data_IF_320289990267
#
_entry.id   IF_320289990267
#
_cell.length_a   1.000
_cell.length_b   1.000
_cell.length_c   1.000
_cell.angle_alpha   90.00
_cell.angle_beta   90.00
_cell.angle_gamma   90.00
#
_symmetry.space_group_name_H-M   'P 1'
#
loop_
_entity.id
_entity.type
_entity.pdbx_description
1 polymer ?
#
# COMPACT_ATOMS: atom_id res chain seq x y z
N UNK A 1 -34.17 -51.68 -26.03
CA UNK A 1 -34.76 -49.68 -25.45
C UNK A 1 -33.83 -48.58 -25.73
N UNK A 2 -33.75 -47.80 -26.13
CA UNK A 2 -32.71 -46.61 -27.11
C UNK A 2 -32.95 -45.96 -25.61
N UNK A 3 -31.90 -45.72 -24.71
CA UNK A 3 -31.75 -44.23 -24.33
C UNK A 3 -30.81 -43.27 -24.86
N UNK A 4 -31.14 -42.71 -25.46
CA UNK A 4 -29.97 -41.67 -26.14
C UNK A 4 -29.80 -40.12 -25.62
N UNK A 5 -28.39 -40.58 -24.60
CA UNK A 5 -27.78 -39.57 -24.10
C UNK A 5 -27.52 -38.39 -25.18
N UNK A 6 -28.10 -37.10 -24.84
CA UNK A 6 -27.51 -35.94 -25.71
C UNK A 6 -26.37 -35.46 -24.89
N UNK A 7 -25.43 -35.63 -25.43
CA UNK A 7 -23.74 -34.83 -25.24
C UNK A 7 -23.98 -33.31 -25.77
N UNK A 8 -24.22 -32.75 -24.78
CA UNK A 8 -24.64 -31.71 -24.66
C UNK A 8 -22.85 -30.98 -25.11
N UNK A 9 -22.40 -31.25 -26.04
CA UNK A 9 -21.03 -30.83 -26.43
C UNK A 9 -21.02 -28.89 -26.67
N UNK A 10 -21.05 -28.50 -25.63
CA UNK A 10 -21.18 -26.86 -25.69
C UNK A 10 -19.46 -26.53 -26.45
N UNK A 11 -18.89 -25.98 -26.99
CA UNK A 11 -17.30 -26.01 -27.19
C UNK A 11 -16.99 -24.76 -26.47
N UNK A 12 -16.03 -25.28 -25.88
CA UNK A 12 -14.98 -24.24 -25.24
C UNK A 12 -14.07 -23.50 -25.96
N UNK A 13 -14.92 -22.61 -26.60
CA UNK A 13 -14.20 -21.75 -27.18
C UNK A 13 -13.59 -20.43 -26.08
N UNK A 14 -12.58 -20.69 -25.55
CA UNK A 14 -12.08 -19.06 -25.07
C UNK A 14 -10.88 -19.00 -25.76
N UNK A 15 -10.96 -18.48 -26.78
CA UNK A 15 -10.35 -17.66 -27.61
C UNK A 15 -9.60 -16.19 -26.56
N UNK A 16 -8.40 -16.09 -26.48
CA UNK A 16 -7.72 -15.04 -26.13
C UNK A 16 -8.33 -13.29 -25.53
N UNK A 17 -7.56 -12.79 -24.75
CA UNK A 17 -7.33 -11.63 -25.01
C UNK A 17 -8.03 -10.84 -23.83
N UNK A 18 -6.84 -9.77 -23.00
CA UNK A 18 -7.18 -9.08 -22.27
C UNK A 18 -5.70 -8.07 -21.59
N UNK A 19 -4.49 -8.58 -21.80
CA UNK A 19 -3.70 -7.83 -21.97
C UNK A 19 -4.11 -6.12 -21.96
N UNK A 20 -3.92 -5.40 -21.38
CA UNK A 20 -4.97 -4.09 -21.14
C UNK A 20 -4.69 -3.39 -19.84
N UNK A 21 -3.40 -2.30 -19.65
CA UNK A 21 -3.28 -1.62 -18.93
C UNK A 21 -2.90 -2.45 -17.45
N UNK A 22 -2.04 -3.08 -17.43
CA UNK A 22 -1.35 -3.15 -16.19
C UNK A 22 -1.04 -2.10 -15.29
N UNK A 23 -1.97 -1.00 -14.84
CA UNK A 23 -1.34 -0.04 -13.49
C UNK A 23 0.33 0.08 -13.36
N UNK A 24 1.08 0.45 -14.31
CA UNK A 24 2.15 -0.51 -13.93
C UNK A 24 2.99 -0.30 -12.59
N UNK A 25 2.76 -1.36 -11.51
CA UNK A 25 3.12 -1.65 -10.76
C UNK A 25 4.27 -1.00 -10.32
N UNK A 26 4.82 -0.40 -8.88
CA UNK A 26 5.61 0.00 -7.96
C UNK A 26 6.55 -0.97 -8.53
N UNK A 27 7.79 -0.37 -8.91
CA UNK A 27 9.24 -1.33 -9.22
C UNK A 27 10.48 -0.43 -8.91
N UNK A 28 11.48 -0.89 -8.49
CA UNK A 28 12.62 -0.10 -8.05
C UNK A 28 13.18 -0.27 -9.69
N UNK A 29 14.05 0.93 -9.91
CA UNK A 29 14.51 1.44 -10.62
C UNK A 29 16.08 1.76 -10.78
N UNK A 30 17.52 1.61 -11.15
CA UNK A 30 18.42 1.90 -10.42
C UNK A 30 17.71 1.80 -9.36
N UNK A 31 18.82 2.99 -8.18
CA UNK A 31 18.76 3.68 -7.07
C UNK A 31 17.13 4.46 -6.69
N UNK A 32 16.45 4.70 -7.80
CA UNK A 32 15.42 5.30 -7.78
C UNK A 32 13.94 4.22 -7.44
N UNK A 33 12.53 4.61 -7.31
CA UNK A 33 11.24 4.07 -7.47
C UNK A 33 10.73 4.57 -8.83
N UNK A 34 9.97 3.69 -9.28
CA UNK A 34 9.48 4.20 -10.30
C UNK A 34 7.27 3.87 -9.75
N UNK A 35 6.40 5.18 -9.81
CA UNK A 35 5.64 5.08 -9.34
C UNK A 35 4.31 5.82 -10.14
N UNK A 36 3.76 5.19 -10.52
CA UNK A 36 2.63 5.39 -11.49
C UNK A 36 3.20 6.40 -13.04
N UNK A 37 4.20 5.53 -13.40
CA UNK A 37 4.77 6.17 -14.47
C UNK A 37 6.01 7.00 -14.49
N UNK A 38 5.91 7.89 -12.91
CA UNK A 38 6.92 8.69 -12.45
C UNK A 38 8.13 8.08 -11.74
N UNK A 39 9.64 8.37 -12.19
CA UNK A 39 10.77 8.15 -11.39
C UNK A 39 11.27 9.24 -10.50
N UNK A 40 11.14 8.43 -9.02
CA UNK A 40 11.15 8.94 -8.20
C UNK A 40 12.82 8.82 -8.02
N UNK A 41 13.77 9.30 -7.86
CA UNK A 41 15.48 9.46 -7.76
C UNK A 41 15.59 9.37 -6.05
N UNK A 42 16.99 8.80 -6.41
CA UNK A 42 17.08 8.31 -4.97
C UNK A 42 17.14 9.44 -3.92
N UNK A 43 17.56 10.95 -4.79
CA UNK A 43 17.78 12.08 -3.49
C UNK A 43 16.32 12.34 -3.59
N UNK A 44 15.12 12.22 -3.97
CA UNK A 44 13.45 11.99 -3.66
C UNK A 44 13.36 11.24 -2.53
N UNK A 45 13.62 9.91 -2.76
CA UNK A 45 13.21 8.76 -1.74
C UNK A 45 14.17 9.48 -0.75
N UNK A 46 15.31 10.23 -0.52
CA UNK A 46 16.20 10.71 0.87
C UNK A 46 15.15 11.76 1.38
N UNK A 47 14.71 12.56 0.53
CA UNK A 47 13.82 13.68 1.01
C UNK A 47 12.47 13.47 1.75
N UNK A 48 11.90 11.89 1.24
CA UNK A 48 10.97 11.36 1.76
C UNK A 48 11.48 10.81 2.97
N UNK A 49 12.87 10.13 3.51
CA UNK A 49 12.81 9.75 4.58
C UNK A 49 12.99 10.75 5.72
N UNK A 50 13.90 11.66 4.70
CA UNK A 50 13.87 13.43 5.80
C UNK A 50 12.94 13.96 6.34
N UNK A 51 11.35 13.45 5.72
CA UNK A 51 10.53 14.05 5.91
C UNK A 51 9.93 13.07 7.08
N UNK A 52 9.92 12.02 6.73
CA UNK A 52 9.38 10.42 8.03
C UNK A 52 10.24 10.77 9.03
N UNK A 53 11.26 11.16 9.33
CA UNK A 53 12.04 11.52 10.39
C UNK A 53 11.46 12.33 11.23
N UNK A 54 10.73 13.64 10.65
CA UNK A 54 10.19 14.54 11.37
C UNK A 54 8.96 14.59 11.58
N UNK A 55 7.89 13.75 10.97
CA UNK A 55 6.34 13.75 11.08
C UNK A 55 6.17 12.46 11.42
N UNK A 56 6.87 11.64 11.12
CA UNK A 56 6.23 9.82 11.16
C UNK A 56 6.84 9.01 12.58
N UNK A 57 8.47 9.26 12.42
CA UNK A 57 9.42 8.41 12.90
C UNK A 57 8.67 8.84 14.66
N UNK A 58 8.23 9.75 15.47
CA UNK A 58 7.74 9.68 16.73
C UNK A 58 6.40 8.50 17.36
N UNK A 59 5.84 8.41 16.08
CA UNK A 59 4.96 7.63 16.20
C UNK A 59 5.17 6.06 15.46
N UNK A 60 5.84 5.79 14.40
CA UNK A 60 5.68 4.89 13.49
C UNK A 60 7.16 4.24 13.35
N UNK A 61 7.48 2.84 13.59
CA UNK A 61 8.62 2.40 13.74
C UNK A 61 9.09 1.89 11.97
N UNK A 62 10.09 1.46 11.74
CA UNK A 62 10.85 0.91 10.36
C UNK A 62 11.65 0.17 10.53
N UNK A 63 11.31 -0.95 11.38
CA UNK A 63 12.00 -1.96 12.07
C UNK A 63 10.68 -3.42 12.96
N UNK A 64 9.96 -2.98 12.19
CA UNK A 64 8.51 -3.59 13.17
C UNK A 64 8.43 -3.34 14.03
N UNK A 65 8.92 -2.02 15.32
CA UNK A 65 8.24 -2.13 16.00
C UNK A 65 7.28 -1.27 16.36
N UNK A 66 6.40 -1.44 16.64
CA UNK A 66 5.46 -0.85 17.89
C UNK A 66 5.50 0.46 18.32
N UNK A 67 4.91 1.62 18.15
CA UNK A 67 5.34 2.64 19.39
C UNK A 67 4.40 2.90 19.79
N UNK A 68 3.60 4.45 19.02
CA UNK A 68 2.52 4.95 19.73
C UNK A 68 1.63 4.67 18.66
N UNK A 69 2.09 4.30 17.32
CA UNK A 69 1.14 3.76 16.39
C UNK A 69 1.91 2.47 15.74
N UNK A 70 1.24 1.81 14.95
CA UNK A 70 1.91 0.17 13.94
C UNK A 70 3.05 0.51 13.72
N UNK A 71 3.74 -0.09 13.35
CA UNK A 71 5.38 -0.49 12.75
C UNK A 71 4.75 0.01 11.04
N UNK A 72 5.69 0.94 10.19
CA UNK A 72 5.40 0.70 8.43
C UNK A 72 6.25 0.08 7.95
N UNK A 73 6.85 -1.00 7.80
CA UNK A 73 7.59 -1.57 7.32
C UNK A 73 6.78 -2.88 6.15
N UNK A 74 7.36 -2.59 5.24
CA UNK A 74 6.76 -3.78 3.69
C UNK A 74 4.98 -2.94 3.80
N UNK A 75 4.72 -1.48 4.18
CA UNK A 75 3.36 -0.99 4.09
C UNK A 75 2.88 -1.55 3.09
N UNK A 76 3.16 -1.16 1.85
CA UNK A 76 2.52 -1.49 0.36
C UNK A 76 1.75 -2.76 -0.14
N UNK A 77 0.93 -3.12 -0.14
CA UNK A 77 -0.01 -4.17 -0.11
C UNK A 77 -0.47 -4.58 1.01
N UNK A 78 0.24 -3.95 2.19
CA UNK A 78 -0.33 -4.64 3.54
C UNK A 78 -1.91 -4.67 3.34
N UNK A 79 -2.71 -5.29 4.43
CA UNK A 79 -4.52 -5.09 4.56
C UNK A 79 -4.00 -3.95 5.44
N UNK A 80 -5.01 -3.29 5.51
CA UNK A 80 -5.17 -2.44 6.47
C UNK A 80 -5.47 -3.31 7.90
N UNK A 81 -5.64 -2.11 8.86
CA UNK A 81 -6.01 -2.93 10.72
C UNK A 81 -5.10 -3.94 10.69
N UNK A 82 -3.89 -4.46 10.18
CA UNK A 82 -3.69 -6.46 10.02
C UNK A 82 -2.14 -6.21 11.09
N UNK A 83 -1.36 -5.21 11.36
CA UNK A 83 -0.30 -5.25 12.17
C UNK A 83 -0.78 -5.98 13.61
N UNK A 84 -0.15 -6.90 14.01
CA UNK A 84 -0.20 -7.88 15.00
C UNK A 84 0.12 -7.16 15.99
N UNK A 85 -0.85 -7.79 17.50
CA UNK A 85 -1.12 -6.86 18.70
C UNK A 85 -0.60 -4.76 18.83
N UNK A 86 -1.46 -4.88 17.54
CA UNK A 86 -1.86 -3.34 17.13
C UNK A 86 -3.27 -3.22 17.54
N UNK A 87 -4.10 -2.55 18.58
CA UNK A 87 -5.67 -2.22 19.03
C UNK A 87 -5.66 -1.28 17.70
N UNK A 88 -6.51 -1.13 16.60
CA UNK A 88 -7.15 -0.48 15.72
C UNK A 88 -8.52 0.00 16.20
N UNK A 89 -8.40 1.49 15.84
CA UNK A 89 -9.68 1.82 16.24
C UNK A 89 -11.22 1.31 15.41
N UNK A 90 -12.32 1.12 15.96
CA UNK A 90 -13.33 1.35 14.75
C UNK A 90 -13.11 1.91 13.65
N UNK A 91 -13.34 2.77 13.13
CA UNK A 91 -13.13 3.15 11.44
C UNK A 91 -12.30 2.83 11.14
N UNK A 92 -11.39 2.48 11.96
CA UNK A 92 -9.94 1.61 10.75
C UNK A 92 -9.96 0.73 10.45
N UNK A 93 -10.87 -0.68 11.43
CA UNK A 93 -11.11 -2.00 11.08
C UNK A 93 -12.18 -1.71 9.83
N UNK A 94 -13.04 -0.81 10.02
CA UNK A 94 -14.32 -0.99 9.10
C UNK A 94 -13.82 0.09 8.06
N UNK A 95 -12.67 0.31 7.42
CA UNK A 95 -12.31 1.18 6.10
C UNK A 95 -11.87 -0.21 5.50
N UNK A 96 -11.05 -1.46 5.72
CA UNK A 96 -10.80 -2.98 5.28
C UNK A 96 -10.01 -2.67 4.03
N UNK A 97 -10.04 -1.87 4.04
CA UNK A 97 -8.70 -1.80 2.80
C UNK A 97 -7.42 -1.76 2.55
N UNK A 98 -6.69 -1.92 1.34
CA UNK A 98 -5.37 -2.41 1.09
C UNK A 98 -4.56 -1.10 1.14
N UNK A 99 -2.96 -1.29 1.65
CA UNK A 99 -2.55 0.06 1.18
C UNK A 99 -1.91 0.03 -0.02
N UNK A 100 -2.53 0.49 -1.56
CA UNK A 100 -1.51 0.59 -2.49
C UNK A 100 -0.91 1.95 -2.67
N UNK A 101 -0.29 2.64 -3.35
CA UNK A 101 0.63 4.00 -3.94
C UNK A 101 -0.76 5.14 -3.71
N UNK A 102 -2.25 4.50 -4.20
CA UNK A 102 -3.47 5.47 -4.33
C UNK A 102 -3.92 5.66 -2.95
N UNK A 103 -4.23 4.70 -2.08
CA UNK A 103 -4.58 4.48 -0.94
C UNK A 103 -3.40 5.12 -0.09
N UNK A 104 -2.39 5.58 0.17
CA UNK A 104 -1.47 6.04 0.84
C UNK A 104 -1.73 7.74 0.19
N UNK A 105 -1.59 7.99 -0.86
CA UNK A 105 -1.50 9.02 -1.57
C UNK A 105 -2.85 9.96 -0.66
N UNK A 106 -3.96 8.89 -1.01
CA UNK A 106 -5.47 9.56 -0.47
C UNK A 106 -5.15 9.81 1.57
N UNK A 107 -4.70 8.52 1.84
CA UNK A 107 -4.42 8.71 3.50
C UNK A 107 -3.55 10.05 3.98
N UNK A 108 -2.39 9.95 3.50
CA UNK A 108 -1.45 11.00 3.79
C UNK A 108 -1.84 12.58 3.28
N UNK A 109 -2.92 12.79 2.51
CA UNK A 109 -3.07 14.08 2.07
C UNK A 109 -4.36 14.36 3.20
N UNK A 110 -5.21 13.73 3.88
CA UNK A 110 -5.67 13.88 4.82
C UNK A 110 -6.12 12.87 5.35
N UNK A 111 -5.88 12.51 6.60
CA UNK A 111 -6.22 11.07 7.28
C UNK A 111 -7.66 11.31 7.90
N UNK A 112 -8.32 12.25 7.69
CA UNK A 112 -9.79 12.38 8.79
C UNK A 112 -10.76 12.29 7.61
N UNK A 113 -10.35 13.02 6.54
CA UNK A 113 -11.01 12.94 4.82
C UNK A 113 -11.25 11.76 4.84
N UNK A 114 -10.23 10.20 4.98
CA UNK A 114 -10.26 9.15 4.19
C UNK A 114 -11.14 7.98 5.51
N UNK A 115 -10.67 8.58 6.73
CA UNK A 115 -10.83 7.35 7.67
C UNK A 115 -11.25 8.53 8.58
N UNK A 116 -12.86 8.91 9.08
CA UNK A 116 -13.34 9.93 10.09
C UNK A 116 -12.98 9.47 11.51
N UNK A 117 -12.91 10.20 12.27
CA UNK A 117 -12.71 9.74 13.69
C UNK A 117 -11.70 8.88 13.89
N UNK A 118 -10.12 8.81 13.02
CA UNK A 118 -9.10 7.95 12.98
C UNK A 118 -8.18 8.98 14.48
N UNK A 119 -7.67 8.40 15.19
CA UNK A 119 -6.88 8.31 16.12
C UNK A 119 -5.15 8.92 15.18
N UNK A 120 -5.14 8.96 14.38
CA UNK A 120 -3.97 9.44 13.37
C UNK A 120 -4.10 10.79 13.98
N UNK A 121 -3.38 11.57 14.35
CA UNK A 121 -3.30 13.18 15.09
C UNK A 121 -2.68 14.11 13.93
N UNK A 122 -2.82 13.12 12.41
CA UNK A 122 -1.78 14.19 11.53
C UNK A 122 -2.93 14.85 10.48
N UNK A 123 -1.95 15.97 10.18
CA UNK A 123 -3.03 17.33 9.50
C UNK A 123 -2.98 16.60 8.06
N UNK A 124 -1.97 15.92 7.82
CA UNK A 124 -1.89 15.68 5.82
C UNK A 124 -1.17 16.44 5.54
N UNK A 125 -0.75 16.11 4.43
CA UNK A 125 -0.16 16.89 3.08
C UNK A 125 -0.44 17.59 2.16
N UNK A 126 -1.98 18.53 2.81
CA UNK A 126 -3.06 18.39 1.34
C UNK A 126 -2.13 19.64 0.58
N UNK A 127 -1.42 20.65 0.70
CA UNK A 127 -0.48 21.29 -0.12
C UNK A 127 0.58 21.45 -0.43
N UNK A 128 1.16 19.86 0.67
CA UNK A 128 2.67 19.73 0.20
C UNK A 128 2.62 18.62 -0.68
N UNK A 129 2.48 18.35 -1.80
CA UNK A 129 2.44 17.22 -2.84
C UNK A 129 3.75 16.48 -3.19
N UNK A 130 4.58 17.37 -3.62
CA UNK A 130 5.49 17.10 -3.41
C UNK A 130 6.62 16.18 -2.61
N UNK A 131 6.08 16.78 -0.96
CA UNK A 131 6.56 15.88 0.23
C UNK A 131 5.73 15.10 0.40
N UNK A 132 4.61 14.89 0.73
CA UNK A 132 3.90 13.54 0.33
C UNK A 132 4.32 12.40 -0.79
N UNK A 133 4.94 12.81 -1.81
CA UNK A 133 5.01 12.16 -2.64
C UNK A 133 6.34 11.25 -2.64
N UNK A 134 7.57 12.06 -1.94
CA UNK A 134 8.73 11.96 -2.11
C UNK A 134 8.42 10.77 -0.40
N UNK A 135 7.66 10.86 0.37
CA UNK A 135 7.49 10.42 1.58
C UNK A 135 6.56 8.91 0.97
N UNK A 136 5.85 8.86 0.24
CA UNK A 136 5.12 7.39 -0.27
C UNK A 136 6.63 7.25 -1.03
N UNK A 137 7.20 7.59 -2.10
CA UNK A 137 8.25 6.84 -3.13
C UNK A 137 9.27 6.45 -1.70
N UNK A 138 9.87 7.24 -0.52
CA UNK A 138 10.69 6.27 0.69
C UNK A 138 10.03 5.16 1.32
N UNK A 139 8.57 5.24 1.53
CA UNK A 139 7.84 3.96 2.09
C UNK A 139 7.39 2.78 0.92
N UNK A 140 7.36 2.79 -0.28
CA UNK A 140 7.66 2.15 -1.34
C UNK A 140 8.91 1.41 -2.11
N UNK A 141 9.63 2.66 -1.96
CA UNK A 141 10.98 1.60 -2.11
C UNK A 141 11.66 1.02 -0.79
N UNK A 142 11.22 0.88 -0.38
CA UNK A 142 11.67 0.70 1.73
C UNK A 142 10.77 -1.14 1.71
N UNK A 143 9.41 -0.65 1.14
CA UNK A 143 8.03 -2.11 0.84
C UNK A 143 8.73 -3.01 0.07
N UNK A 144 9.58 -2.01 -1.35
CA UNK A 144 9.76 -3.33 -2.40
C UNK A 144 11.39 -3.90 -2.18
N UNK A 145 12.12 -3.16 -1.74
CA UNK A 145 13.27 -3.50 -0.99
C UNK A 145 13.16 -5.06 0.43
N UNK A 146 12.40 -4.64 0.95
CA UNK A 146 12.24 -5.87 2.38
C UNK A 146 11.55 -7.19 1.37
N UNK A 147 11.18 -7.48 0.77
CA UNK A 147 10.06 -7.65 -0.36
C UNK A 147 8.35 -7.66 0.10
N UNK A 148 7.02 -7.31 -0.72
CA UNK A 148 6.14 -7.38 -0.70
C UNK A 148 5.77 -8.24 -0.03
N UNK A 149 5.72 -8.90 1.36
CA UNK A 149 5.20 -10.18 2.20
C UNK A 149 3.85 -9.32 2.84
N UNK A 150 3.09 -9.62 2.09
CA UNK A 150 1.70 -9.05 2.14
C UNK A 150 1.14 -9.95 3.08
N UNK A 151 1.51 -9.87 4.71
CA UNK A 151 0.92 -10.45 6.04
C UNK A 151 2.27 -10.12 6.84
N UNK A 152 1.95 -10.22 8.31
CA UNK A 152 2.68 -10.31 8.99
C UNK A 152 3.16 -11.83 9.24
N UNK A 153 3.98 -12.44 9.68
CA UNK A 153 4.49 -13.61 9.47
C UNK A 153 4.24 -14.45 10.76
N UNK A 154 4.13 -13.30 11.50
CA UNK A 154 3.50 -13.46 13.03
C UNK A 154 1.84 -14.29 13.03
N UNK A 155 1.14 -13.89 12.05
CA UNK A 155 -0.23 -14.44 12.44
C UNK A 155 -0.85 -15.65 11.85
N UNK A 156 -0.22 -16.66 12.17
CA UNK A 156 -0.15 -17.89 12.23
C UNK A 156 -0.99 -18.50 13.10
#
# INVERSE_FOLDING_TARGET
MRKIIFACLLPVAALAGGGAADEAQPHLQGDGVVIDGTLFTQEDIDKGAAIFMRRCSQCHGLDRTNYKAPWLNGILGRPSASVADWAYSEPFRAWGGVWTVESLRAWLTRPQDMIPETEMNFGGFRRRTEDRDNVIAFLVARALAEGIEGADPASD
#
